data_IF_945906737681
#
_entry.id   IF_945906737681
#
_cell.length_a   1.000
_cell.length_b   1.000
_cell.length_c   1.000
_cell.angle_alpha   90.00
_cell.angle_beta   90.00
_cell.angle_gamma   90.00
#
_symmetry.space_group_name_H-M   'P 1'
#
loop_
_entity.id
_entity.type
_entity.pdbx_description
1 polymer ?
#
# COMPACT_ATOMS: atom_id res chain seq x y z
N UNK A 1 29.56 9.84 -11.74
CA UNK A 1 28.40 9.72 -10.59
C UNK A 1 28.74 9.96 -8.80
N UNK A 2 28.89 10.79 -8.70
CA UNK A 2 29.62 11.02 -6.85
C UNK A 2 28.09 10.49 -6.00
N UNK A 3 28.48 9.43 -5.55
CA UNK A 3 26.97 9.01 -4.61
C UNK A 3 27.36 9.73 -2.89
N UNK A 4 26.99 10.45 -2.95
CA UNK A 4 26.72 11.20 -1.53
C UNK A 4 26.39 9.74 -0.62
N UNK A 5 27.43 9.47 -0.07
CA UNK A 5 27.23 8.56 1.29
C UNK A 5 26.45 9.17 2.32
N UNK A 6 25.35 9.34 2.96
CA UNK A 6 24.79 10.06 4.39
C UNK A 6 25.04 8.99 5.49
N UNK A 7 25.72 9.34 6.52
CA UNK A 7 25.92 8.66 7.56
C UNK A 7 24.76 8.77 8.43
N UNK A 8 24.01 7.86 9.05
CA UNK A 8 23.13 7.31 9.88
C UNK A 8 23.22 8.80 10.78
N UNK A 9 23.79 8.84 11.48
CA UNK A 9 24.42 10.66 12.12
C UNK A 9 23.69 11.83 11.77
N UNK A 10 23.50 12.07 10.60
CA UNK A 10 23.51 13.05 9.38
C UNK A 10 22.53 13.45 9.75
N UNK A 11 21.34 12.03 9.33
CA UNK A 11 20.06 12.57 8.93
C UNK A 11 19.10 12.60 10.46
N UNK A 12 19.86 12.60 11.37
CA UNK A 12 19.10 12.98 12.79
C UNK A 12 18.11 14.56 12.67
N UNK A 13 18.28 15.65 12.18
CA UNK A 13 17.79 16.91 12.38
C UNK A 13 17.76 17.99 11.52
N UNK A 14 17.28 17.65 10.37
CA UNK A 14 16.73 18.71 9.28
C UNK A 14 15.38 17.63 8.37
N UNK A 15 14.33 18.73 8.71
CA UNK A 15 13.03 18.51 7.71
C UNK A 15 12.54 16.98 7.40
N UNK A 16 11.79 16.84 8.85
CA UNK A 16 11.35 15.12 8.51
C UNK A 16 9.82 14.81 7.75
N UNK A 17 9.54 15.66 6.85
CA UNK A 17 8.75 15.51 5.78
C UNK A 17 9.31 15.96 3.96
N UNK A 18 9.33 16.95 3.94
CA UNK A 18 9.79 17.36 2.61
C UNK A 18 11.40 17.57 2.48
N UNK A 19 12.31 16.99 3.50
CA UNK A 19 13.53 16.68 3.02
C UNK A 19 13.65 14.82 3.69
N UNK A 20 12.76 13.73 3.61
CA UNK A 20 12.74 12.93 3.48
C UNK A 20 13.19 12.58 2.02
N UNK A 21 14.61 11.29 2.45
CA UNK A 21 14.96 10.73 0.60
C UNK A 21 13.73 10.22 -0.27
N UNK A 22 13.03 9.70 0.55
CA UNK A 22 11.59 9.04 -0.06
C UNK A 22 10.62 10.05 -0.39
N UNK A 23 10.31 11.38 0.05
CA UNK A 23 9.83 12.35 -0.72
C UNK A 23 10.21 12.79 -1.87
N UNK A 24 9.35 12.73 -3.25
CA UNK A 24 9.68 13.10 -4.56
C UNK A 24 8.74 14.09 -5.10
N UNK A 25 8.40 14.90 -4.95
CA UNK A 25 7.47 16.20 -4.97
C UNK A 25 6.19 15.63 -4.65
N UNK A 26 5.90 14.70 -3.58
CA UNK A 26 4.13 14.28 -3.38
C UNK A 26 3.40 15.45 -3.32
N UNK A 27 2.02 15.42 -4.23
CA UNK A 27 1.35 16.04 -4.28
C UNK A 27 0.80 16.60 -2.43
N UNK A 28 0.61 15.23 -1.86
CA UNK A 28 -0.40 15.58 -0.26
C UNK A 28 -0.08 14.57 0.35
N UNK A 29 -0.13 14.59 2.09
CA UNK A 29 0.26 14.35 3.53
C UNK A 29 -0.95 14.30 3.97
N UNK A 30 -1.33 12.94 4.46
CA UNK A 30 -2.45 13.23 5.48
C UNK A 30 -2.38 12.52 6.31
N UNK A 31 -2.35 13.37 7.98
CA UNK A 31 -2.32 12.89 9.41
C UNK A 31 -3.46 12.56 9.63
N UNK A 32 -3.71 11.43 9.89
CA UNK A 32 -5.58 11.60 10.76
C UNK A 32 -5.28 10.80 11.67
N UNK A 33 -5.45 11.50 12.68
CA UNK A 33 -5.93 11.51 14.11
C UNK A 33 -7.33 11.45 14.92
N UNK A 34 -8.02 10.12 16.00
CA UNK A 34 -8.71 10.28 16.29
C UNK A 34 -8.80 9.76 17.61
N UNK A 35 -8.72 10.46 18.28
CA UNK A 35 -8.96 10.80 19.75
C UNK A 35 -9.82 9.32 20.47
N UNK A 36 -10.78 8.68 20.37
CA UNK A 36 -11.83 8.45 20.54
C UNK A 36 -11.95 6.65 20.19
N UNK A 37 -11.49 6.78 19.20
CA UNK A 37 -11.10 5.43 18.32
C UNK A 37 -9.36 4.68 18.36
N UNK A 38 -8.23 5.85 19.07
CA UNK A 38 -7.51 5.69 18.77
C UNK A 38 -6.81 5.74 17.70
N UNK A 39 -7.53 6.12 16.52
CA UNK A 39 -6.73 6.24 15.33
C UNK A 39 -5.54 6.83 15.07
N UNK A 40 -4.33 6.38 14.14
CA UNK A 40 -3.13 7.32 14.13
C UNK A 40 -2.85 6.30 12.42
N UNK A 41 -3.45 7.53 11.55
CA UNK A 41 -3.10 7.04 9.99
C UNK A 41 -2.61 7.90 9.32
N UNK A 42 -1.62 7.90 8.78
CA UNK A 42 -1.47 8.56 6.93
C UNK A 42 -1.52 8.32 5.81
N UNK A 43 -2.26 9.04 5.12
CA UNK A 43 -2.14 8.90 3.68
C UNK A 43 -0.96 9.77 2.90
N UNK A 44 -0.37 9.14 1.84
CA UNK A 44 0.22 9.70 0.91
C UNK A 44 -0.38 9.51 -0.17
N UNK A 45 -0.26 10.74 -1.17
CA UNK A 45 -0.58 10.83 -2.37
C UNK A 45 0.74 11.45 -2.84
N UNK A 46 1.19 10.44 -4.16
CA UNK A 46 2.48 10.77 -4.88
C UNK A 46 2.13 11.64 -6.01
N UNK A 47 0.89 11.01 -6.63
CA UNK A 47 0.65 11.88 -8.34
C UNK A 47 -0.65 11.15 -8.55
N UNK A 48 -1.60 12.15 -9.03
CA UNK A 48 -2.62 12.31 -9.89
C UNK A 48 -2.84 12.27 -10.80
N UNK A 49 -1.72 12.64 -11.76
CA UNK A 49 -1.70 13.00 -13.66
C UNK A 49 -2.69 12.28 -14.00
N UNK A 50 -2.39 10.75 -13.77
CA UNK A 50 -2.87 9.99 -14.55
C UNK A 50 -4.50 9.61 -14.12
N UNK A 51 -4.80 9.76 -13.17
CA UNK A 51 -6.38 9.65 -12.06
C UNK A 51 -6.09 10.01 -10.53
N UNK A 52 -7.53 9.26 -10.29
CA UNK A 52 -7.33 9.46 -8.58
C UNK A 52 -6.05 8.32 -8.16
N UNK A 53 -5.52 8.34 -7.11
CA UNK A 53 -4.43 7.89 -6.49
C UNK A 53 -5.29 7.02 -5.64
N UNK A 54 -4.33 5.49 -6.29
CA UNK A 54 -4.79 4.30 -5.42
C UNK A 54 -3.87 3.28 -4.66
N UNK A 55 -4.06 3.40 -3.58
CA UNK A 55 -3.04 2.51 -2.57
C UNK A 55 -3.73 2.00 -1.71
N UNK A 56 -3.44 0.33 -1.57
CA UNK A 56 -4.00 0.11 -0.13
C UNK A 56 -3.29 0.22 1.20
N UNK A 57 -3.96 0.13 2.23
CA UNK A 57 -3.94 0.14 3.79
C UNK A 57 -3.58 -0.66 4.03
N UNK A 58 -2.03 -0.40 4.62
CA UNK A 58 -1.23 -1.63 5.64
C UNK A 58 -1.34 -1.10 7.17
N UNK A 59 -1.88 -1.87 7.87
CA UNK A 59 -1.91 -1.52 9.47
C UNK A 59 -0.70 -2.39 9.90
N UNK A 60 0.17 -1.73 10.23
CA UNK A 60 1.42 -2.23 10.99
C UNK A 60 2.05 -1.24 12.05
N UNK A 61 2.39 -2.05 13.20
CA UNK A 61 3.51 -1.65 13.88
C UNK A 61 5.04 -1.09 14.13
N UNK A 62 5.03 0.26 13.87
CA UNK A 62 6.29 0.77 13.51
C UNK A 62 6.80 1.34 14.78
N UNK A 63 8.43 1.46 14.76
CA UNK A 63 9.11 1.82 16.22
C UNK A 63 9.03 3.02 16.32
N UNK A 64 8.49 3.70 15.79
CA UNK A 64 8.60 5.29 15.75
C UNK A 64 7.78 5.82 14.78
N UNK A 65 6.93 6.98 14.28
CA UNK A 65 6.21 8.01 13.17
C UNK A 65 7.09 8.14 12.52
N UNK A 66 8.02 8.59 12.29
CA UNK A 66 9.29 8.30 10.95
C UNK A 66 9.07 7.45 10.27
N UNK A 67 9.80 6.28 10.81
CA UNK A 67 9.28 5.24 9.82
C UNK A 67 8.04 4.75 9.48
N UNK A 68 6.94 5.09 10.05
CA UNK A 68 5.40 5.15 9.27
C UNK A 68 5.76 6.17 8.15
N UNK A 69 5.93 7.17 8.38
CA UNK A 69 6.27 8.28 6.94
C UNK A 69 6.88 7.82 5.87
N UNK A 70 7.83 7.42 6.10
CA UNK A 70 9.11 6.84 5.02
C UNK A 70 8.41 6.10 4.33
N UNK A 71 7.76 5.30 5.08
CA UNK A 71 7.05 3.63 4.19
C UNK A 71 5.62 3.98 3.10
N UNK A 72 5.05 5.37 4.12
CA UNK A 72 3.85 5.69 3.37
C UNK A 72 4.47 6.19 1.78
N UNK A 73 5.41 7.34 2.24
CA UNK A 73 6.27 8.00 1.08
C UNK A 73 6.60 7.26 -0.40
N UNK A 74 7.54 6.08 0.12
CA UNK A 74 7.85 5.54 -0.46
C UNK A 74 6.62 3.91 -1.23
N UNK A 75 5.68 3.86 -0.59
CA UNK A 75 5.11 3.29 -0.55
C UNK A 75 3.97 3.70 -1.89
N UNK A 76 3.48 4.59 -1.77
CA UNK A 76 2.82 5.90 -2.71
C UNK A 76 3.39 5.80 -3.69
N UNK A 77 4.38 6.46 -3.85
CA UNK A 77 5.16 6.31 -5.00
C UNK A 77 5.84 5.49 -5.81
N UNK A 78 6.06 4.01 -5.16
CA UNK A 78 5.68 2.59 -5.69
C UNK A 78 4.32 2.86 -6.50
N UNK A 79 3.43 3.39 -6.07
CA UNK A 79 1.95 3.08 -6.26
C UNK A 79 1.96 3.69 -7.77
N UNK A 80 2.50 4.88 -8.01
CA UNK A 80 2.50 5.52 -8.99
C UNK A 80 3.28 4.69 -10.29
N UNK A 81 4.15 4.40 -10.28
CA UNK A 81 4.62 3.78 -11.35
C UNK A 81 4.64 2.27 -11.60
N UNK A 82 3.82 1.94 -10.44
CA UNK A 82 2.35 0.48 -10.59
C UNK A 82 1.00 0.80 -11.82
N UNK A 83 0.62 1.93 -11.54
CA UNK A 83 -0.47 2.40 -12.40
C UNK A 83 0.16 2.56 -13.52
N UNK A 84 0.85 3.46 -13.71
CA UNK A 84 1.44 4.01 -14.44
C UNK A 84 2.03 2.62 -15.88
N UNK A 85 3.35 1.68 -15.23
CA UNK A 85 3.31 0.86 -16.14
C UNK A 85 2.91 0.00 -16.61
N UNK A 86 1.40 -0.65 -15.80
CA UNK A 86 0.35 -1.55 -15.99
C UNK A 86 -0.83 -0.90 -17.31
N UNK A 87 -0.58 0.65 -17.45
CA UNK A 87 -1.65 1.51 -18.33
C UNK A 87 -3.32 1.72 -17.44
N UNK A 88 -2.97 1.58 -16.52
CA UNK A 88 -4.05 2.05 -15.47
C UNK A 88 -4.28 3.34 -15.62
N UNK A 89 -5.73 4.39 -15.58
CA UNK A 89 -5.63 5.25 -15.42
C UNK A 89 -5.81 6.11 -13.86
N UNK A 90 -4.41 5.57 -13.39
CA UNK A 90 -4.57 5.65 -11.58
C UNK A 90 -3.36 6.21 -11.53
N UNK A 91 -3.40 7.42 -10.27
CA UNK A 91 -1.95 8.00 -9.93
C UNK A 91 -1.85 6.46 -8.68
N UNK A 92 -0.30 7.24 -7.39
CA UNK A 92 -0.49 6.52 -6.67
C UNK A 92 -0.66 7.07 -5.21
N UNK A 93 -1.36 6.60 -4.34
CA UNK A 93 -1.50 6.20 -2.90
C UNK A 93 -0.85 5.37 -2.14
N UNK A 94 -0.75 5.93 -0.82
CA UNK A 94 -0.90 4.82 -0.09
C UNK A 94 -1.40 5.41 1.05
N UNK A 95 -1.64 4.42 2.03
CA UNK A 95 -2.38 4.51 3.61
C UNK A 95 -1.20 3.71 4.59
N UNK A 96 -1.13 4.04 5.41
CA UNK A 96 -0.60 3.45 6.87
C UNK A 96 -1.53 4.18 8.02
N UNK A 97 -2.15 2.73 9.00
CA UNK A 97 -2.39 2.82 10.08
C UNK A 97 -1.37 2.29 10.75
N UNK A 98 -0.95 2.81 12.05
CA UNK A 98 0.40 2.85 13.09
C UNK A 98 -0.58 1.83 14.35
N UNK A 99 -0.35 -0.02 14.40
CA UNK A 99 -0.82 0.01 15.10
C UNK A 99 -1.03 -1.40 14.66
N UNK A 100 -0.47 -2.76 15.80
CA UNK A 100 -0.80 -3.71 15.60
C UNK A 100 -2.00 -4.24 15.08
N UNK A 101 -2.47 -5.08 13.78
CA UNK A 101 -3.39 -5.42 13.19
C UNK A 101 -4.21 -6.98 13.80
N UNK A 102 -3.82 -7.34 14.95
CA UNK A 102 -3.98 -8.63 15.41
C UNK A 102 -4.89 -8.20 17.14
N UNK A 103 -4.55 -6.83 17.36
CA UNK A 103 -4.63 -6.63 18.76
C UNK A 103 -5.28 -4.94 18.92
N UNK A 104 -4.95 -3.83 18.02
CA UNK A 104 -5.61 -2.90 18.30
C UNK A 104 -6.51 -2.33 17.37
N UNK A 105 -6.43 -3.12 16.18
CA UNK A 105 -8.07 -2.63 15.32
C UNK A 105 -9.02 -3.37 15.67
N UNK A 106 -10.01 -2.12 15.49
CA UNK A 106 -11.32 -1.85 15.86
C UNK A 106 -12.18 -1.35 14.67
N UNK A 107 -13.54 -1.94 14.42
CA UNK A 107 -14.39 -1.56 13.77
C UNK A 107 -14.56 -0.60 13.61
N UNK A 108 -14.58 0.62 15.07
CA UNK A 108 -14.63 1.65 14.70
C UNK A 108 -13.84 2.79 14.25
N UNK A 109 -12.56 2.05 14.50
CA UNK A 109 -11.54 2.85 14.29
C UNK A 109 -10.97 2.94 12.19
N UNK A 110 -11.58 1.12 12.10
CA UNK A 110 -11.18 1.17 10.06
C UNK A 110 -13.10 2.08 9.76
N UNK A 111 -13.71 2.08 10.30
CA UNK A 111 -14.92 3.03 10.20
C UNK A 111 -14.28 4.69 9.86
N UNK A 112 -13.63 4.77 11.08
CA UNK A 112 -13.61 6.68 11.56
C UNK A 112 -12.15 6.79 10.14
N UNK A 113 -11.35 5.90 9.83
CA UNK A 113 -10.39 5.85 8.52
C UNK A 113 -11.10 6.19 7.31
N UNK A 114 -12.35 5.30 7.23
CA UNK A 114 -13.09 5.45 5.72
C UNK A 114 -13.49 7.17 5.97
N UNK A 115 -13.93 7.51 6.80
CA UNK A 115 -14.21 9.09 6.66
C UNK A 115 -13.25 9.80 6.61
N UNK A 116 -12.16 9.74 7.43
CA UNK A 116 -10.72 10.34 6.55
C UNK A 116 -11.01 10.24 4.86
N UNK A 117 -10.69 8.82 4.39
CA UNK A 117 -10.94 8.67 2.92
C UNK A 117 -11.68 9.28 2.51
N UNK A 118 -12.98 9.66 3.03
CA UNK A 118 -14.25 10.18 2.04
C UNK A 118 -14.21 11.65 2.22
N UNK A 119 -13.42 12.24 2.61
CA UNK A 119 -13.03 13.75 2.69
C UNK A 119 -12.05 13.87 1.86
N UNK A 120 -11.17 12.77 1.50
CA UNK A 120 -10.38 13.10 0.20
C UNK A 120 -11.00 13.47 -1.14
N UNK A 121 -12.62 12.98 -0.73
CA UNK A 121 -13.50 13.45 -1.90
C UNK A 121 -13.28 12.74 -3.36
N UNK A 122 -12.31 11.73 -3.33
CA UNK A 122 -12.04 10.58 -4.41
C UNK A 122 -10.71 11.16 -4.86
N UNK A 123 -9.80 12.25 -4.58
CA UNK A 123 -8.67 11.86 -4.66
C UNK A 123 -7.77 10.88 -4.02
N UNK A 124 -7.84 10.08 -3.30
CA UNK A 124 -7.60 8.60 -2.71
C UNK A 124 -8.48 7.54 -2.38
N UNK A 125 -8.33 6.63 -3.62
CA UNK A 125 -8.95 5.19 -3.20
C UNK A 125 -8.29 4.18 -2.51
N UNK A 126 -8.57 3.93 -1.51
CA UNK A 126 -8.29 2.48 -0.56
C UNK A 126 -8.54 1.46 -1.05
N UNK A 127 -7.53 -0.18 -0.82
CA UNK A 127 -7.88 -1.21 -0.54
C UNK A 127 -6.84 -2.26 0.45
N UNK A 128 -7.50 -3.50 0.49
CA UNK A 128 -6.62 -4.16 1.60
C UNK A 128 -5.01 -4.03 1.20
N UNK A 129 -4.22 -3.88 2.18
CA UNK A 129 -2.98 -4.50 2.08
C UNK A 129 -2.49 -5.14 3.43
N UNK A 130 -1.49 -5.63 3.44
CA UNK A 130 -0.94 -6.29 5.02
C UNK A 130 -1.58 -5.37 6.15
N UNK A 131 -2.33 -6.49 7.08
CA UNK A 131 -3.07 -6.46 8.04
C UNK A 131 -3.84 -5.76 8.20
N UNK A 132 -4.62 -5.19 7.01
CA UNK A 132 -6.28 -5.22 6.82
C UNK A 132 -6.88 -6.27 6.06
N UNK A 133 -8.06 -6.44 5.70
CA UNK A 133 -9.17 -7.51 5.11
C UNK A 133 -9.92 -6.90 4.40
N UNK A 134 -10.77 -7.64 3.48
CA UNK A 134 -11.77 -7.92 2.66
C UNK A 134 -12.65 -6.97 4.15
N UNK A 135 -12.92 -7.71 5.15
CA UNK A 135 -13.98 -7.26 5.62
C UNK A 135 -13.71 -5.89 6.56
N UNK A 136 -12.08 -5.16 6.81
CA UNK A 136 -12.06 -3.98 6.94
C UNK A 136 -12.67 -3.14 5.59
N UNK A 137 -12.55 -2.91 4.61
CA UNK A 137 -13.05 -2.60 3.08
C UNK A 137 -14.23 -2.27 3.09
N UNK A 138 -14.95 -3.49 3.61
CA UNK A 138 -16.59 -3.76 3.67
C UNK A 138 -17.27 -2.74 4.76
N UNK A 139 -16.31 -2.54 5.83
CA UNK A 139 -16.38 -1.20 6.82
C UNK A 139 -16.54 -0.13 6.24
N UNK A 140 -15.10 0.45 6.21
CA UNK A 140 -14.80 1.72 5.01
C UNK A 140 -16.24 1.80 4.35
N UNK A 141 -16.60 0.63 3.34
CA UNK A 141 -17.43 1.00 2.41
C UNK A 141 -18.77 1.59 2.84
N UNK A 142 -19.05 1.38 4.57
CA UNK A 142 -20.24 1.49 4.30
C UNK A 142 -20.07 3.57 4.93
N UNK A 143 -18.83 3.81 5.03
CA UNK A 143 -18.80 5.68 5.18
C UNK A 143 -18.27 6.36 3.67
N UNK A 144 -17.74 5.53 2.66
CA UNK A 144 -17.20 6.04 1.62
C UNK A 144 -17.22 4.98 0.68
N UNK A 145 -17.82 5.37 -1.00
CA UNK A 145 -17.11 4.62 -2.34
C UNK A 145 -15.75 5.32 -2.53
N UNK A 146 -14.81 5.12 -2.31
CA UNK A 146 -13.64 5.31 -2.51
C UNK A 146 -12.46 4.69 -1.82
N UNK A 147 -13.35 3.19 -2.19
CA UNK A 147 -12.88 1.78 -1.62
C UNK A 147 -12.98 0.23 -2.84
N UNK A 148 -11.83 -0.05 -3.04
CA UNK A 148 -12.08 -1.54 -3.73
C UNK A 148 -11.85 -2.52 -2.71
N UNK A 149 -11.81 -3.87 -3.37
CA UNK A 149 -11.73 -5.02 -2.71
C UNK A 149 -12.56 -5.37 -1.73
N UNK A 150 -14.12 -5.15 -1.72
CA UNK A 150 -14.61 -5.41 -1.30
C UNK A 150 -15.24 -6.57 -0.98
N UNK A 151 -16.23 -7.46 -0.30
CA UNK A 151 -16.74 -8.53 -0.57
C UNK A 151 -17.47 -8.83 -1.39
N UNK A 152 -17.54 -10.14 -2.32
CA UNK A 152 -17.80 -10.63 -3.73
C UNK A 152 -19.59 -10.54 -3.49
N UNK A 153 -19.95 -10.90 -2.28
CA UNK A 153 -21.58 -10.79 -1.91
C UNK A 153 -21.95 -9.04 -2.21
N UNK A 154 -21.05 -8.31 -1.99
CA UNK A 154 -21.30 -6.70 -2.03
C UNK A 154 -21.05 -6.20 -3.21
N UNK A 155 -20.89 -6.65 -4.28
CA UNK A 155 -20.33 -6.54 -6.21
C UNK A 155 -19.12 -6.14 -5.66
N UNK A 156 -17.96 -6.56 -4.97
CA UNK A 156 -16.40 -6.45 -5.23
C UNK A 156 -15.73 -7.31 -5.49
N UNK A 157 -14.70 -7.24 -5.87
CA UNK A 157 -13.50 -8.13 -6.21
C UNK A 157 -12.75 -9.37 -5.63
N UNK A 158 -13.49 -8.96 -3.81
CA UNK A 158 -12.90 -9.97 -2.91
C UNK A 158 -11.17 -9.51 -3.00
N UNK A 159 -10.47 -11.01 -2.43
CA UNK A 159 -9.23 -10.81 -1.81
C UNK A 159 -8.41 -10.57 -2.86
N UNK A 160 -7.24 -9.42 -3.50
CA UNK A 160 -6.64 -9.28 -4.31
C UNK A 160 -5.57 -10.53 -4.52
N UNK A 161 -5.26 -11.20 -3.17
CA UNK A 161 -4.00 -11.95 -3.28
C UNK A 161 -3.96 -12.95 -3.96
N UNK A 162 -4.78 -13.93 -4.63
CA UNK A 162 -4.73 -14.71 -5.74
C UNK A 162 -4.76 -14.23 -6.96
N UNK A 163 -4.74 -13.26 -7.65
CA UNK A 163 -4.80 -12.35 -8.59
C UNK A 163 -3.41 -11.91 -8.82
N UNK A 164 -2.67 -11.36 -7.81
CA UNK A 164 -1.85 -11.07 -7.24
C UNK A 164 -0.22 -12.63 -7.49
N UNK A 165 -0.86 -13.24 -6.97
CA UNK A 165 0.23 -14.37 -7.27
C UNK A 165 0.47 -15.21 -8.49
N UNK A 166 -0.83 -15.10 -8.86
CA UNK A 166 -0.94 -15.10 -10.40
C UNK A 166 -0.37 -14.33 -11.52
N UNK A 167 -0.01 -12.99 -11.03
CA UNK A 167 1.04 -12.18 -12.25
C UNK A 167 2.29 -12.28 -11.58
N UNK A 168 2.55 -12.81 -10.18
CA UNK A 168 4.17 -13.10 -9.91
C UNK A 168 4.31 -14.44 -10.73
N UNK A 169 3.55 -15.40 -10.91
CA UNK A 169 3.71 -17.25 -11.43
C UNK A 169 4.03 -16.20 -12.84
N UNK A 170 3.29 -15.64 -13.69
CA UNK A 170 3.37 -15.16 -14.92
C UNK A 170 4.60 -14.31 -15.52
N UNK A 171 5.17 -13.58 -14.39
CA UNK A 171 6.55 -12.76 -14.14
C UNK A 171 7.72 -14.01 -14.30
N UNK A 172 7.45 -14.79 -13.41
CA UNK A 172 8.45 -15.48 -13.11
C UNK A 172 8.62 -16.39 -14.29
N UNK A 173 7.33 -17.17 -15.05
CA UNK A 173 7.68 -17.71 -16.52
C UNK A 173 7.97 -16.74 -17.54
N UNK A 174 7.48 -15.37 -17.74
CA UNK A 174 9.12 -13.86 -18.55
C UNK A 174 10.21 -14.88 -18.20
N UNK A 175 10.86 -14.77 -16.82
CA UNK A 175 11.90 -14.92 -16.82
C UNK A 175 12.93 -15.76 -16.86
N UNK A 176 12.16 -17.12 -17.07
CA UNK A 176 12.58 -18.21 -16.84
C UNK A 176 13.01 -18.82 -18.54
N UNK A 177 11.66 -17.74 -19.33
CA UNK A 177 11.87 -18.11 -20.51
C UNK A 177 12.78 -17.21 -21.19
N UNK A 178 13.28 -15.80 -20.57
CA UNK A 178 14.28 -14.93 -20.97
C UNK A 178 15.67 -15.75 -20.79
N UNK A 179 15.57 -16.29 -19.54
CA UNK A 179 16.80 -17.17 -19.59
C UNK A 179 17.18 -18.28 -19.68
N UNK A 180 16.41 -19.42 -20.07
CA UNK A 180 16.19 -20.55 -20.41
C UNK A 180 15.57 -21.37 -21.59
N UNK A 181 14.89 -20.02 -22.57
CA UNK A 181 14.45 -20.44 -23.96
C UNK A 181 13.06 -20.43 -23.44
N UNK A 182 12.59 -21.41 -22.31
CA UNK A 182 11.27 -22.07 -22.08
C UNK A 182 10.83 -21.44 -21.00
N UNK A 183 9.19 -21.58 -20.78
CA UNK A 183 8.39 -21.02 -19.92
C UNK A 183 8.22 -22.22 -18.75
N UNK A 184 8.47 -23.20 -19.19
CA UNK A 184 7.90 -24.98 -18.32
C UNK A 184 9.37 -24.22 -17.22
N UNK A 185 8.36 -24.41 -15.97
CA UNK A 185 9.08 -24.26 -14.50
C UNK A 185 9.36 -25.89 -14.11
N UNK A 186 8.37 -26.74 -14.60
CA UNK A 186 8.99 -28.25 -14.02
C UNK A 186 10.50 -28.50 -13.55
N UNK A 187 10.73 -29.23 -13.01
CA UNK A 187 12.26 -29.59 -12.30
C UNK A 187 12.73 -28.30 -12.15
N UNK A 188 12.24 -27.07 -11.82
CA UNK A 188 13.18 -25.72 -11.57
C UNK A 188 13.05 -25.56 -9.76
N UNK A 189 14.04 -25.45 -9.24
CA UNK A 189 13.99 -24.95 -7.70
C UNK A 189 13.81 -23.64 -7.72
N UNK A 190 12.30 -23.34 -7.02
CA UNK A 190 12.42 -22.02 -6.62
C UNK A 190 11.94 -21.63 -5.08
N UNK A 191 12.81 -20.64 -4.57
CA UNK A 191 13.07 -20.07 -3.35
C UNK A 191 11.78 -19.61 -2.79
N UNK A 192 10.92 -19.68 -2.53
CA UNK A 192 9.57 -18.32 -1.81
C UNK A 192 10.05 -17.92 -0.56
N UNK A 193 10.52 -16.52 -0.49
CA UNK A 193 11.05 -15.62 1.01
C UNK A 193 9.29 -15.33 1.36
N UNK A 194 8.75 -15.90 2.36
CA UNK A 194 7.49 -15.35 3.36
C UNK A 194 6.38 -15.82 2.67
N UNK A 195 5.79 -16.23 3.48
CA UNK A 195 4.32 -17.55 3.65
C UNK A 195 3.48 -17.28 3.94
N UNK A 196 2.53 -15.94 3.44
CA UNK A 196 1.31 -14.81 4.09
C UNK A 196 0.93 -14.74 2.29
N UNK A 197 -0.39 -14.34 2.47
CA UNK A 197 -1.34 -14.97 1.45
C UNK A 197 -0.97 -14.92 -0.28
N UNK A 198 -0.35 -14.07 -0.51
CA UNK A 198 0.72 -14.27 -1.65
C UNK A 198 1.57 -15.08 -2.21
N UNK A 199 2.40 -15.83 -0.98
CA UNK A 199 3.07 -16.55 -0.79
C UNK A 199 3.40 -18.32 -0.99
N UNK A 200 1.55 -17.82 0.34
CA UNK A 200 1.42 -19.43 -0.03
C UNK A 200 0.03 -20.03 -1.47
N UNK A 201 -0.11 -19.01 -2.13
CA UNK A 201 -1.08 -19.08 -3.40
C UNK A 201 0.18 -18.85 -4.48
N UNK A 202 1.71 -18.90 -4.44
CA UNK A 202 2.12 -18.61 -5.37
C UNK A 202 3.16 -20.35 -6.00
#
# INVERSE_FOLDING_TARGET
>A
MTKEVIIATDLQKLDPVFGQLSFDNHEQIVFCNDKDTGLKAIIGIHNTVLGPALGGTRIWKYDNEWEALNDVLRLSRGMTYKSAITGLNLGGGKAVIIGDSKKDKTPEMIRKFGEYVNSLNGKYITAEDVGSTTQDMDIIREVTTYVTGISESKGGSGNPSPVTAYGVFMGLKAAVKYKFGTDKLEGKRVLVQGIGNVGETL
#
